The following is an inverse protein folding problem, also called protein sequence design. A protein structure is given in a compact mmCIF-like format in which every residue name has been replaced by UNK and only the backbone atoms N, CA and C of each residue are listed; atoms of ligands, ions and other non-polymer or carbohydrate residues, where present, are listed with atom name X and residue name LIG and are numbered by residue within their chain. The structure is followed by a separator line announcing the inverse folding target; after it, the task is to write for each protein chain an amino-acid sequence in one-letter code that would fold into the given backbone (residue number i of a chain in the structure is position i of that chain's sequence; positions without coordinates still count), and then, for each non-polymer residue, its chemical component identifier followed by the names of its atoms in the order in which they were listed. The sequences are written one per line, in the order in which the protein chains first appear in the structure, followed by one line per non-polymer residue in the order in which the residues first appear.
data_IF_740932574404
#
_entry.id   IF_740932574404
#
_cell.length_a   1.000
_cell.length_b   1.000
_cell.length_c   1.000
_cell.angle_alpha   90.00
_cell.angle_beta   90.00
_cell.angle_gamma   90.00
#
_symmetry.space_group_name_H-M   'P 1'
#
loop_
_entity.id
_entity.type
_entity.pdbx_description
1 polymer ?
#
# COMPACT_ATOMS: atom_id res chain seq x y z
N UNK A 1 37.62 -20.57 25.91
CA UNK A 1 37.86 -21.81 25.11
C UNK A 1 36.28 -22.29 25.39
N UNK A 2 35.27 -21.85 24.45
CA UNK A 2 34.42 -23.09 23.88
C UNK A 2 33.94 -22.29 23.00
N UNK A 3 34.69 -22.51 21.79
CA UNK A 3 34.06 -22.91 20.35
C UNK A 3 33.30 -24.02 20.42
N UNK A 4 31.78 -23.65 20.18
CA UNK A 4 31.07 -24.35 19.21
C UNK A 4 30.63 -24.03 18.54
N UNK A 5 30.65 -23.62 17.31
CA UNK A 5 30.23 -23.94 15.68
C UNK A 5 28.86 -24.61 15.77
N UNK A 6 27.95 -23.69 15.93
CA UNK A 6 26.45 -24.81 15.34
C UNK A 6 26.88 -24.56 14.10
N UNK A 7 27.02 -26.20 13.55
CA UNK A 7 26.91 -26.35 12.13
C UNK A 7 25.46 -26.24 11.74
N UNK A 8 24.51 -25.40 11.22
CA UNK A 8 23.20 -25.14 11.15
C UNK A 8 23.11 -26.27 9.72
N UNK A 9 22.77 -27.08 9.67
CA UNK A 9 22.49 -28.29 8.43
C UNK A 9 20.82 -27.26 7.60
N UNK A 10 21.60 -26.39 6.62
CA UNK A 10 19.91 -25.84 5.85
C UNK A 10 19.53 -27.39 4.90
N UNK A 11 18.81 -28.03 5.19
CA UNK A 11 18.81 -29.31 4.15
C UNK A 11 17.86 -27.82 3.58
N UNK A 12 18.62 -27.97 1.70
CA UNK A 12 17.99 -27.30 0.82
C UNK A 12 16.68 -28.49 0.16
N UNK A 13 15.40 -27.78 0.53
CA UNK A 13 14.63 -28.81 -0.03
C UNK A 13 14.39 -28.00 -1.57
N UNK A 14 14.32 -28.99 -2.27
CA UNK A 14 14.29 -28.62 -4.26
C UNK A 14 13.30 -28.70 -4.09
N UNK A 15 13.20 -27.81 -5.67
CA UNK A 15 11.94 -27.00 -5.72
C UNK A 15 10.72 -28.36 -6.75
N UNK A 16 11.65 -29.69 -6.78
CA UNK A 16 10.84 -30.80 -7.26
C UNK A 16 9.84 -31.62 -6.31
N UNK A 17 9.98 -31.01 -4.81
CA UNK A 17 9.20 -31.69 -3.89
C UNK A 17 7.92 -30.91 -3.74
N UNK A 18 7.37 -30.64 -4.17
CA UNK A 18 6.18 -29.13 -4.48
C UNK A 18 5.40 -29.50 -6.02
N UNK A 19 4.97 -30.26 -5.90
CA UNK A 19 3.67 -30.49 -6.64
C UNK A 19 2.78 -28.87 -6.90
N UNK A 20 2.89 -28.08 -7.74
CA UNK A 20 2.47 -27.20 -7.49
C UNK A 20 1.60 -26.80 -9.16
N UNK A 21 0.31 -27.34 -9.36
CA UNK A 21 -0.37 -26.78 -10.45
C UNK A 21 0.10 -25.19 -10.81
N UNK A 22 0.90 -25.17 -11.85
CA UNK A 22 1.27 -23.58 -12.23
C UNK A 22 0.64 -22.93 -13.54
N UNK A 23 -0.16 -22.72 -13.47
CA UNK A 23 -0.71 -22.08 -15.18
C UNK A 23 0.22 -20.84 -14.89
N UNK A 24 1.33 -20.68 -16.13
CA UNK A 24 2.50 -20.13 -16.89
C UNK A 24 1.66 -19.52 -17.69
N UNK A 25 1.27 -18.03 -17.33
CA UNK A 25 0.93 -16.93 -18.51
C UNK A 25 1.91 -16.28 -18.98
N UNK A 26 2.14 -16.88 -19.97
CA UNK A 26 3.64 -16.85 -20.42
C UNK A 26 4.21 -15.61 -20.76
N UNK A 27 5.60 -15.34 -20.07
CA UNK A 27 6.21 -13.95 -20.34
C UNK A 27 7.69 -14.36 -19.96
N UNK A 28 8.83 -14.07 -20.96
CA UNK A 28 10.11 -14.82 -20.56
C UNK A 28 11.05 -13.92 -19.60
N UNK A 29 10.27 -13.04 -18.93
CA UNK A 29 10.89 -11.99 -18.00
C UNK A 29 10.62 -12.49 -16.43
N UNK A 30 11.78 -12.81 -16.27
CA UNK A 30 12.02 -13.87 -14.71
C UNK A 30 11.76 -13.06 -13.40
N UNK A 31 11.53 -11.63 -13.66
CA UNK A 31 11.37 -10.35 -13.01
C UNK A 31 10.17 -9.85 -12.13
N UNK A 32 8.72 -10.38 -13.25
CA UNK A 32 7.11 -10.26 -12.32
C UNK A 32 6.50 -11.08 -12.36
N UNK A 33 7.27 -12.35 -11.52
CA UNK A 33 5.91 -12.92 -10.98
C UNK A 33 5.39 -12.85 -10.28
N UNK A 34 3.94 -13.17 -10.07
CA UNK A 34 2.88 -12.92 -9.11
C UNK A 34 2.30 -13.93 -8.34
N UNK A 35 2.66 -14.44 -6.87
CA UNK A 35 1.78 -15.48 -6.72
C UNK A 35 0.71 -15.44 -5.82
N UNK A 36 -0.77 -15.95 -6.53
CA UNK A 36 -2.33 -14.93 -5.83
C UNK A 36 -2.53 -16.42 -5.56
N UNK A 37 -3.16 -16.49 -3.94
CA UNK A 37 -3.41 -17.55 -3.47
C UNK A 37 -5.20 -17.51 -3.03
N UNK A 38 -5.59 -17.95 -3.65
CA UNK A 38 -7.41 -17.77 -3.41
C UNK A 38 -7.37 -18.26 -1.70
N UNK A 39 -8.62 -17.92 -1.20
CA UNK A 39 -8.79 -18.26 0.70
C UNK A 39 -9.27 -19.72 0.27
N UNK A 40 -8.67 -20.54 -1.10
CA UNK A 40 -9.72 -22.12 -1.17
C UNK A 40 -8.46 -22.86 -1.32
N UNK A 41 -7.17 -23.03 -0.75
CA UNK A 41 -6.41 -24.01 -0.55
C UNK A 41 -5.42 -24.78 -1.85
N UNK A 42 -5.43 -23.93 -2.68
CA UNK A 42 -4.38 -24.42 -3.99
C UNK A 42 -3.74 -23.07 -4.23
N UNK A 43 -2.28 -22.70 -4.11
CA UNK A 43 -1.55 -22.00 -4.45
C UNK A 43 -1.67 -21.98 -6.13
N UNK A 44 -2.23 -21.01 -6.20
CA UNK A 44 -2.26 -20.52 -8.44
C UNK A 44 -0.87 -19.71 -8.28
N UNK A 45 0.76 -19.68 -8.76
CA UNK A 45 1.44 -18.89 -9.42
C UNK A 45 1.22 -18.68 -10.84
N UNK A 46 0.66 -16.95 -10.86
CA UNK A 46 0.49 -16.21 -11.61
C UNK A 46 0.67 -15.16 -12.15
N UNK A 47 2.21 -15.31 -13.23
CA UNK A 47 2.92 -13.97 -14.08
C UNK A 47 1.77 -13.10 -14.57
N UNK A 48 2.11 -11.77 -14.02
CA UNK A 48 1.27 -10.09 -14.07
C UNK A 48 2.24 -9.36 -14.96
N UNK A 49 2.63 -8.56 -15.89
CA UNK A 49 3.40 -8.09 -15.99
C UNK A 49 3.07 -6.48 -15.29
N UNK A 50 2.04 -6.25 -14.77
CA UNK A 50 1.57 -4.66 -14.11
C UNK A 50 0.57 -5.15 -13.06
N UNK A 51 0.35 -3.94 -12.66
CA UNK A 51 -0.84 -3.74 -11.77
C UNK A 51 -2.30 -4.23 -12.21
N UNK A 52 -2.45 -4.13 -13.17
CA UNK A 52 -3.61 -3.54 -14.17
C UNK A 52 -4.21 -5.17 -14.23
N UNK A 53 -2.92 -6.30 -14.74
CA UNK A 53 -3.66 -7.44 -14.91
C UNK A 53 -3.86 -7.95 -13.79
N UNK A 54 -3.41 -8.05 -12.50
CA UNK A 54 -3.77 -8.25 -10.91
C UNK A 54 -4.89 -7.63 -10.57
N UNK A 55 -5.14 -6.62 -10.91
CA UNK A 55 -6.47 -6.36 -10.71
C UNK A 55 -8.01 -6.53 -11.25
N UNK A 56 -7.78 -7.21 -12.13
CA UNK A 56 -8.60 -7.74 -12.89
C UNK A 56 -9.19 -9.29 -12.46
N UNK A 57 -7.81 -10.01 -12.15
CA UNK A 57 -8.16 -11.57 -11.81
C UNK A 57 -8.23 -11.64 -10.11
N UNK A 58 -8.24 -9.96 -9.47
CA UNK A 58 -8.70 -10.29 -8.10
C UNK A 58 -10.19 -10.30 -7.82
N UNK A 59 -10.45 -11.83 -7.32
CA UNK A 59 -11.91 -12.23 -7.12
C UNK A 59 -12.47 -11.17 -5.73
N UNK A 60 -13.34 -10.15 -5.43
CA UNK A 60 -13.31 -10.06 -4.25
C UNK A 60 -14.54 -10.62 -3.23
N UNK A 61 -15.00 -11.46 -3.76
CA UNK A 61 -15.84 -12.49 -2.89
C UNK A 61 -14.66 -13.59 -2.32
N UNK A 62 -13.30 -13.24 -2.28
CA UNK A 62 -12.22 -14.05 -1.49
C UNK A 62 -11.15 -13.33 -0.99
N UNK A 63 -10.65 -14.18 -0.55
CA UNK A 63 -9.50 -13.63 0.43
C UNK A 63 -8.44 -13.90 -1.00
N UNK A 64 -7.66 -12.72 -1.05
CA UNK A 64 -6.73 -13.17 -2.23
C UNK A 64 -5.18 -12.77 -1.44
N UNK A 65 -4.11 -13.68 -0.88
CA UNK A 65 -2.65 -13.46 -0.60
C UNK A 65 -1.83 -13.25 -2.25
N UNK A 66 -0.92 -12.80 -2.54
CA UNK A 66 -0.24 -12.36 -3.51
C UNK A 66 1.41 -11.84 -3.05
N UNK A 67 2.14 -12.63 -3.98
CA UNK A 67 3.61 -12.30 -3.74
C UNK A 67 3.91 -11.56 -5.23
N UNK A 68 4.38 -10.51 -5.40
CA UNK A 68 4.55 -9.51 -6.33
C UNK A 68 6.02 -8.89 -6.03
N UNK A 69 6.73 -9.82 -7.35
CA UNK A 69 8.47 -9.19 -7.91
C UNK A 69 8.14 -8.21 -9.00
N UNK A 70 9.23 -7.61 -9.24
CA UNK A 70 9.94 -6.32 -9.79
C UNK A 70 9.32 -4.94 -10.07
N UNK A 71 8.97 -4.32 -10.62
CA UNK A 71 8.40 -3.39 -10.99
C UNK A 71 6.93 -3.26 -10.43
N UNK A 72 6.56 -3.12 -9.97
CA UNK A 72 5.21 -3.29 -8.68
C UNK A 72 5.42 -1.88 -8.33
N UNK A 73 4.22 -1.16 -8.96
CA UNK A 73 3.71 -0.08 -7.71
C UNK A 73 2.83 -0.13 -6.80
N UNK A 74 2.37 -0.20 -6.25
CA UNK A 74 1.12 -0.49 -4.70
C UNK A 74 0.44 0.73 -5.29
N UNK A 75 0.61 2.03 -5.18
CA UNK A 75 -0.57 2.94 -5.74
C UNK A 75 -1.28 2.80 -7.20
N UNK A 76 -0.66 2.25 -7.99
CA UNK A 76 -1.24 1.75 -9.31
C UNK A 76 -1.90 0.49 -9.14
N UNK A 77 -1.97 -0.40 -8.44
CA UNK A 77 -2.74 -1.62 -8.25
C UNK A 77 -3.94 -0.56 -7.96
N UNK A 78 -3.51 0.02 -6.51
CA UNK A 78 -5.02 0.37 -5.88
C UNK A 78 -6.00 1.30 -7.10
N UNK A 79 -5.20 1.97 -7.74
CA UNK A 79 -5.84 2.58 -9.08
C UNK A 79 -6.49 1.47 -9.98
N UNK A 80 -5.97 0.57 -10.41
CA UNK A 80 -6.03 -0.37 -11.17
C UNK A 80 -7.69 -1.10 -10.37
N UNK A 81 -6.83 -1.56 -9.26
CA UNK A 81 -8.18 -1.97 -8.77
C UNK A 81 -9.93 -1.57 -8.45
N UNK A 82 -9.63 0.03 -8.28
CA UNK A 82 -10.77 0.59 -8.29
C UNK A 82 -11.72 0.89 -9.61
N UNK A 83 -10.52 1.05 -11.02
CA UNK A 83 -10.98 0.91 -12.17
C UNK A 83 -11.54 -0.75 -12.55
N UNK A 84 -10.75 -1.58 -12.79
CA UNK A 84 -11.19 -3.04 -13.37
C UNK A 84 -12.28 -3.60 -12.45
N UNK A 85 -12.58 -2.95 -11.09
CA UNK A 85 -13.74 -3.17 -10.34
C UNK A 85 -15.19 -2.30 -10.51
N UNK A 86 -15.01 -1.84 -11.68
CA UNK A 86 -15.99 -0.01 -11.35
C UNK A 86 -16.60 0.20 -9.82
N UNK A 87 -15.59 0.52 -9.19
CA UNK A 87 -15.68 0.91 -8.09
C UNK A 87 -16.13 2.01 -7.51
N UNK A 88 -17.51 2.30 -7.19
CA UNK A 88 -17.40 4.11 -6.81
C UNK A 88 -17.80 3.67 -5.25
N UNK A 89 -16.61 4.26 -4.88
CA UNK A 89 -15.74 4.64 -3.52
C UNK A 89 -16.48 5.76 -2.77
N UNK A 90 -17.44 5.59 -1.86
CA UNK A 90 -17.26 6.55 -0.63
C UNK A 90 -16.24 7.38 -0.37
N UNK A 91 -15.62 5.99 0.27
CA UNK A 91 -14.55 6.37 1.03
C UNK A 91 -13.01 5.62 0.46
N UNK A 92 -12.14 6.27 0.51
CA UNK A 92 -10.80 5.56 0.72
C UNK A 92 -9.74 6.32 1.69
N UNK A 93 -8.77 5.25 2.82
CA UNK A 93 -7.94 5.19 3.37
C UNK A 93 -6.59 4.81 2.84
N UNK A 94 -5.62 5.43 3.22
CA UNK A 94 -4.30 4.99 2.64
C UNK A 94 -3.25 5.39 4.29
N UNK A 95 -1.98 4.18 3.78
CA UNK A 95 -1.06 4.37 4.98
C UNK A 95 -0.51 3.77 4.24
N UNK A 96 1.04 4.46 4.25
CA UNK A 96 2.36 4.38 3.92
C UNK A 96 3.60 4.86 5.20
N UNK A 97 4.38 4.03 4.83
CA UNK A 97 5.91 4.72 5.33
C UNK A 97 6.09 5.44 4.53
N UNK A 98 6.18 5.90 2.84
CA UNK A 98 6.39 6.57 2.07
C UNK A 98 6.02 6.09 0.67
N UNK A 99 6.26 7.30 0.09
CA UNK A 99 5.29 7.03 -1.54
C UNK A 99 6.59 8.19 -2.47
N UNK A 100 6.15 7.49 -3.84
CA UNK A 100 7.02 8.30 -4.89
C UNK A 100 6.12 9.19 -5.40
N UNK A 101 6.28 10.07 -6.59
CA UNK A 101 5.71 11.12 -7.81
C UNK A 101 4.31 10.48 -8.07
N UNK A 102 5.05 9.29 -8.88
CA UNK A 102 3.77 8.40 -9.82
C UNK A 102 2.97 8.05 -8.25
N UNK A 103 3.15 7.62 -7.44
CA UNK A 103 1.49 7.07 -6.41
C UNK A 103 1.11 8.35 -6.05
N UNK A 104 1.64 9.44 -5.94
CA UNK A 104 1.14 10.75 -5.83
C UNK A 104 0.06 11.29 -7.30
N UNK A 105 0.59 11.03 -8.31
CA UNK A 105 0.16 11.18 -9.75
C UNK A 105 -1.34 9.89 -9.41
N UNK A 106 -0.93 8.71 -9.17
CA UNK A 106 -2.29 8.09 -8.95
C UNK A 106 -3.29 8.03 -8.06
N UNK A 107 -2.90 8.34 -6.81
CA UNK A 107 -4.51 9.15 -5.94
C UNK A 107 -4.83 10.46 -6.74
N UNK A 108 -4.18 11.30 -7.36
CA UNK A 108 -4.77 12.25 -8.32
C UNK A 108 -5.54 12.18 -9.31
N UNK A 109 -5.59 10.64 -10.42
CA UNK A 109 -6.15 10.22 -11.13
C UNK A 109 -7.15 9.27 -10.25
N UNK A 110 -7.33 8.41 -9.08
CA UNK A 110 -8.49 7.92 -8.49
C UNK A 110 -9.59 9.15 -7.83
N UNK A 111 -9.23 10.21 -7.58
CA UNK A 111 -9.82 11.42 -7.46
C UNK A 111 -10.46 12.14 -8.46
N UNK A 112 -9.84 12.30 -9.69
CA UNK A 112 -10.48 12.91 -10.98
C UNK A 112 -11.27 11.85 -11.73
N UNK A 113 -10.38 10.56 -12.09
CA UNK A 113 -11.44 9.92 -12.81
C UNK A 113 -12.49 8.83 -12.48
N UNK A 114 -11.97 8.84 -11.81
CA UNK A 114 -12.87 7.94 -10.96
C UNK A 114 -14.27 8.52 -9.46
N UNK A 115 -15.02 7.53 -9.40
CA UNK A 115 -16.47 7.78 -8.24
C UNK A 115 -15.73 7.85 -7.31
N UNK A 116 -14.75 8.72 -6.95
CA UNK A 116 -14.14 8.47 -5.24
C UNK A 116 -14.88 10.02 -4.48
N UNK A 117 -15.28 9.76 -3.35
CA UNK A 117 -16.05 10.82 -2.91
C UNK A 117 -15.06 11.48 -1.84
N UNK A 118 -14.15 10.83 -1.39
CA UNK A 118 -13.20 11.02 -0.06
C UNK A 118 -12.15 10.19 -0.08
N UNK A 119 -10.82 10.65 -0.09
CA UNK A 119 -9.94 10.36 0.63
C UNK A 119 -8.92 10.33 1.19
N UNK A 120 -8.67 9.80 2.68
CA UNK A 120 -8.10 9.77 3.67
C UNK A 120 -6.19 9.34 3.43
N UNK A 121 -5.25 10.59 3.99
CA UNK A 121 -4.07 9.84 3.04
C UNK A 121 -3.20 9.56 5.06
N UNK A 122 -2.62 8.99 5.36
CA UNK A 122 -1.59 9.10 6.58
C UNK A 122 -0.53 8.47 5.91
N UNK A 123 0.77 9.45 6.14
CA UNK A 123 1.86 9.51 5.97
C UNK A 123 2.80 9.60 6.89
N UNK A 124 3.80 8.83 7.33
CA UNK A 124 5.01 8.50 7.98
C UNK A 124 5.29 10.26 8.43
N UNK A 125 6.68 10.16 9.99
CA UNK A 125 7.36 11.09 10.48
C UNK A 125 8.24 11.03 9.50
N UNK A 126 8.86 9.54 8.93
CA UNK A 126 9.83 9.20 8.08
C UNK A 126 9.48 10.16 6.56
N UNK A 127 8.73 10.00 6.43
CA UNK A 127 8.38 10.42 4.92
C UNK A 127 8.44 11.80 4.96
N UNK A 128 7.33 12.24 5.89
CA UNK A 128 7.68 14.14 6.31
C UNK A 128 9.27 14.59 6.09
N UNK A 129 9.69 13.83 7.07
CA UNK A 129 11.21 14.87 7.40
C UNK A 129 12.19 14.43 6.41
N UNK A 130 12.02 13.64 5.65
CA UNK A 130 12.74 13.29 4.23
C UNK A 130 12.30 14.59 2.65
N UNK A 131 10.65 14.49 3.09
CA UNK A 131 10.46 14.85 1.67
C UNK A 131 9.66 16.51 1.66
N UNK A 132 9.88 16.67 2.96
CA UNK A 132 9.29 17.66 3.07
C UNK A 132 9.17 19.35 2.65
N UNK A 133 10.34 19.35 1.18
CA UNK A 133 10.35 20.22 0.99
C UNK A 133 10.38 19.77 -0.81
N UNK A 134 10.43 18.55 -1.08
CA UNK A 134 9.84 18.13 -2.38
C UNK A 134 8.75 17.57 -2.60
N UNK A 135 8.36 16.43 -1.97
CA UNK A 135 7.36 15.73 -2.58
C UNK A 135 6.05 15.89 -1.51
N UNK A 136 6.42 16.54 -0.34
CA UNK A 136 5.01 16.65 0.12
C UNK A 136 4.35 18.43 -0.10
N UNK A 137 5.11 18.82 -0.71
CA UNK A 137 4.82 20.20 -1.48
C UNK A 137 3.88 20.02 -3.13
N UNK A 138 4.35 19.15 -3.75
CA UNK A 138 4.10 18.16 -4.44
C UNK A 138 2.68 17.71 -4.78
N UNK A 139 2.59 16.94 -3.35
CA UNK A 139 1.41 16.43 -3.07
C UNK A 139 -0.24 17.18 -2.63
N UNK A 140 0.45 18.06 -1.76
CA UNK A 140 -0.26 19.53 -1.74
C UNK A 140 -1.11 20.04 -2.75
N UNK A 141 0.28 20.27 -3.77
CA UNK A 141 -0.37 20.56 -5.29
C UNK A 141 -1.34 19.94 -5.92
N UNK A 142 -0.86 19.04 -6.00
CA UNK A 142 -1.74 17.92 -6.81
C UNK A 142 -2.77 17.57 -6.75
N UNK A 143 -3.29 17.27 -5.38
CA UNK A 143 -4.40 17.18 -4.79
C UNK A 143 -5.28 18.38 -4.42
N UNK A 144 -5.04 19.60 -4.72
CA UNK A 144 -5.36 20.70 -3.87
C UNK A 144 -6.86 20.57 -5.03
N UNK A 145 -7.88 21.44 -4.04
CA UNK A 145 -9.14 21.33 -4.89
C UNK A 145 -9.77 20.19 -4.65
N UNK A 146 -9.85 18.81 -4.05
CA UNK A 146 -10.01 17.44 -4.01
C UNK A 146 -10.42 17.13 -2.83
N UNK A 147 -11.10 16.34 -2.41
CA UNK A 147 -11.89 15.95 -0.95
C UNK A 147 -10.89 15.05 -0.17
N UNK A 148 -9.59 15.64 -0.41
CA UNK A 148 -8.50 14.80 0.38
C UNK A 148 -7.48 15.60 1.68
N UNK A 149 -7.76 14.27 2.94
CA UNK A 149 -7.84 15.11 3.74
C UNK A 149 -6.22 13.87 3.89
N UNK A 150 -5.00 14.98 4.61
CA UNK A 150 -3.87 14.50 5.07
C UNK A 150 -3.08 14.29 6.44
N UNK A 151 -3.02 13.49 7.08
CA UNK A 151 -2.49 13.20 8.73
C UNK A 151 -0.97 12.74 8.77
N UNK A 152 -0.19 13.28 9.46
CA UNK A 152 1.23 12.45 9.94
C UNK A 152 0.97 11.95 10.82
N UNK A 153 1.49 10.50 11.38
CA UNK A 153 1.89 9.78 12.54
C UNK A 153 3.08 9.00 12.29
N UNK A 154 3.70 8.41 13.49
CA UNK A 154 4.24 7.09 13.39
C UNK A 154 4.05 5.80 12.79
N UNK A 155 3.92 6.06 11.59
CA UNK A 155 2.77 4.56 11.20
C UNK A 155 3.96 3.97 9.76
N UNK A 156 4.01 2.61 10.37
CA UNK A 156 4.93 1.63 9.01
C UNK A 156 3.52 1.16 8.39
N UNK A 157 2.51 0.96 8.98
CA UNK A 157 1.52 0.05 7.72
C UNK A 157 1.28 0.42 6.59
N UNK A 158 1.02 -0.57 5.29
CA UNK A 158 0.96 -0.39 4.37
C UNK A 158 -0.36 -0.72 3.68
N UNK A 159 -1.84 -0.07 4.40
CA UNK A 159 -2.91 -0.61 4.38
C UNK A 159 -3.67 0.56 3.26
N UNK A 160 -4.83 0.04 2.45
CA UNK A 160 -5.73 0.44 1.88
C UNK A 160 -7.18 -0.28 2.17
N UNK A 161 -8.08 0.71 2.74
CA UNK A 161 -9.19 0.52 2.97
C UNK A 161 -9.74 0.94 2.10
N UNK A 162 -10.71 0.44 1.36
CA UNK A 162 -11.70 1.20 0.29
C UNK A 162 -13.58 0.74 0.92
N UNK A 163 -14.44 1.63 0.96
CA UNK A 163 -15.26 1.74 1.02
C UNK A 163 -16.25 2.12 -0.53
N UNK A 164 -16.94 0.89 -0.81
CA UNK A 164 -17.60 0.70 -2.38
C UNK A 164 -19.32 0.27 -2.05
N UNK A 165 -20.53 0.98 -1.99
CA UNK A 165 -21.38 0.17 -1.35
C UNK A 165 -21.23 -0.76 -0.37
N UNK A 166 -21.99 -1.92 -0.27
CA UNK A 166 -21.68 -2.83 0.84
C UNK A 166 -20.53 -3.27 0.71
N UNK A 167 -19.11 -3.19 0.25
CA UNK A 167 -17.84 -3.69 -0.04
C UNK A 167 -16.74 -3.08 0.97
N UNK A 168 -16.42 -3.79 1.93
CA UNK A 168 -15.20 -3.03 3.28
C UNK A 168 -14.29 -3.64 2.63
N UNK A 169 -13.25 -3.14 1.74
CA UNK A 169 -12.39 -3.78 0.92
C UNK A 169 -10.61 -3.59 1.84
N UNK A 170 -10.04 -3.97 2.67
CA UNK A 170 -8.79 -4.48 2.94
C UNK A 170 -7.68 -4.48 1.80
N UNK A 171 -6.53 -4.02 1.63
CA UNK A 171 -5.42 -4.29 0.92
C UNK A 171 -4.23 -4.22 1.93
N UNK A 172 -3.50 -4.84 2.20
CA UNK A 172 -2.62 -4.65 3.46
C UNK A 172 -1.49 -5.75 3.06
N UNK A 173 0.16 -4.58 3.14
CA UNK A 173 1.15 -5.76 2.17
C UNK A 173 2.20 -4.99 3.22
N UNK A 174 3.58 -5.43 2.49
CA UNK A 174 4.83 -4.99 2.63
C UNK A 174 5.05 -3.62 1.71
N UNK A 175 4.58 -3.58 0.54
CA UNK A 175 5.15 -2.62 -0.17
C UNK A 175 4.50 -1.18 0.44
N UNK A 176 5.34 -0.42 -0.06
CA UNK A 176 5.26 1.30 0.10
C UNK A 176 4.17 1.65 -1.01
N UNK A 177 3.68 2.71 -0.86
CA UNK A 177 3.66 3.45 -1.99
C UNK A 177 4.79 4.51 -2.65
N UNK A 178 5.74 3.57 -3.06
CA UNK A 178 7.00 3.76 -4.15
C UNK A 178 7.39 2.61 -4.20
N UNK A 179 8.01 2.43 -5.75
CA UNK A 179 8.78 1.27 -6.99
C UNK A 179 9.48 0.75 -5.87
N UNK A 180 9.46 -1.28 -5.86
CA UNK A 180 10.03 -1.97 -5.14
C UNK A 180 10.82 -2.34 -6.24
N UNK A 181 11.95 -2.85 -6.04
CA UNK A 181 12.67 -4.26 -7.27
C UNK A 181 12.72 -5.50 -6.21
N UNK A 182 11.95 -5.28 -5.00
CA UNK A 182 11.95 -6.63 -3.83
C UNK A 182 10.69 -7.38 -3.94
N UNK A 183 11.03 -8.65 -3.76
CA UNK A 183 9.84 -9.31 -3.37
C UNK A 183 8.41 -8.62 -2.75
N UNK A 184 7.47 -8.47 -3.25
CA UNK A 184 6.23 -7.46 -2.11
C UNK A 184 5.76 -8.54 -1.65
N UNK A 185 4.84 -8.76 -0.51
CA UNK A 185 3.50 -9.39 -0.66
C UNK A 185 2.44 -8.48 -0.08
N UNK A 186 1.33 -8.64 -0.43
CA UNK A 186 -0.23 -8.31 -0.11
C UNK A 186 -1.24 -9.07 -0.41
N UNK A 187 -2.61 -8.64 0.95
CA UNK A 187 -3.81 -9.34 0.92
C UNK A 187 -4.62 -8.44 0.40
N UNK A 188 -5.29 -8.90 -0.15
CA UNK A 188 -7.01 -8.16 -0.81
C UNK A 188 -8.22 -9.00 -0.48
N UNK A 189 -9.06 -8.35 0.58
CA UNK A 189 -10.14 -9.19 1.01
C UNK A 189 -11.11 -8.09 0.99
N UNK A 190 -12.23 -8.87 1.12
CA UNK A 190 -13.60 -7.80 1.51
C UNK A 190 -14.03 -8.57 3.21
N UNK A 191 -13.84 -7.78 4.08
CA UNK A 191 -14.36 -7.56 5.29
C UNK A 191 -14.63 -6.69 6.30
N UNK A 192 -15.77 -6.72 6.65
CA UNK A 192 -16.24 -5.74 7.41
C UNK A 192 -15.48 -5.18 9.05
N UNK A 193 -15.24 -6.28 9.08
CA UNK A 193 -14.77 -6.64 10.64
C UNK A 193 -13.07 -6.04 10.97
N UNK A 194 -12.26 -6.62 9.76
CA UNK A 194 -10.65 -5.94 9.62
C UNK A 194 -10.89 -4.67 9.00
N UNK A 195 -12.20 -3.99 7.94
CA UNK A 195 -12.07 -2.62 7.35
C UNK A 195 -11.88 -1.89 8.81
N UNK A 196 -13.33 -2.09 9.76
CA UNK A 196 -14.09 -1.25 10.67
C UNK A 196 -12.39 -1.28 11.73
N UNK A 197 -11.76 -2.47 12.30
CA UNK A 197 -10.78 -2.54 13.02
C UNK A 197 -9.96 -1.09 12.68
N UNK A 198 -9.24 -1.29 11.42
CA UNK A 198 -8.41 -0.49 10.82
C UNK A 198 -8.86 1.07 10.93
N UNK A 199 -9.90 1.37 10.09
CA UNK A 199 -10.76 2.41 10.14
C UNK A 199 -10.72 3.41 11.52
N UNK A 200 -11.38 2.35 12.41
CA UNK A 200 -11.04 2.90 13.95
C UNK A 200 -9.89 3.94 14.39
N UNK A 201 -9.08 3.15 13.93
CA UNK A 201 -7.05 3.83 14.25
C UNK A 201 -6.78 4.84 13.39
N UNK A 202 -7.15 4.67 12.03
CA UNK A 202 -7.24 5.40 11.36
C UNK A 202 -8.16 6.84 11.37
N UNK A 203 -9.12 6.59 12.09
CA UNK A 203 -9.88 7.94 11.99
C UNK A 203 -9.40 8.93 12.96
N UNK A 204 -9.07 7.71 14.50
CA UNK A 204 -8.64 8.99 15.61
C UNK A 204 -6.96 9.28 15.03
N UNK A 205 -6.14 8.60 14.20
CA UNK A 205 -5.17 9.97 13.85
C UNK A 205 -5.26 10.77 13.08
N UNK A 206 -6.04 10.52 12.07
CA UNK A 206 -6.78 11.91 11.65
C UNK A 206 -7.32 12.79 12.05
N UNK A 207 -8.04 12.71 13.21
CA UNK A 207 -8.83 13.79 13.93
C UNK A 207 -7.45 14.23 14.68
N UNK A 208 -6.35 13.59 15.01
CA UNK A 208 -5.59 14.22 16.08
C UNK A 208 -4.28 15.11 15.74
N UNK A 209 -3.95 14.32 14.04
CA UNK A 209 -2.89 14.58 13.02
C UNK A 209 -2.94 15.10 12.14
N UNK A 210 -3.94 15.09 11.68
CA UNK A 210 -4.58 16.39 10.43
C UNK A 210 -3.78 17.33 10.03
N UNK A 211 -3.06 17.25 9.21
CA UNK A 211 -1.96 18.55 8.43
C UNK A 211 -2.88 19.42 7.69
N UNK A 212 -3.58 18.74 6.74
CA UNK A 212 -4.15 19.42 5.22
C UNK A 212 -5.14 18.92 4.73
N UNK A 213 -5.76 19.77 4.82
CA UNK A 213 -7.23 19.65 3.65
C UNK A 213 -7.62 20.11 2.52
N UNK A 214 -7.39 19.24 1.29
CA UNK A 214 -7.13 19.52 0.17
C UNK A 214 -8.64 20.25 -0.44
N UNK A 215 -9.78 20.35 0.59
CA UNK A 215 -10.67 21.31 -0.13
C UNK A 215 -10.74 22.27 0.37
N UNK A 216 -10.17 23.32 1.95
CA UNK A 216 -10.27 24.46 2.34
C UNK A 216 -8.52 24.71 1.71
N UNK A 217 -7.58 23.90 1.11
CA UNK A 217 -5.99 24.34 1.24
C UNK A 217 -5.74 24.21 2.02
N UNK A 218 -6.21 24.43 3.80
CA UNK A 218 -6.14 24.42 4.66
C UNK A 218 -4.49 23.63 5.61
N UNK A 219 -3.51 24.11 5.25
CA UNK A 219 -1.92 23.55 5.81
C UNK A 219 -1.61 23.98 7.26
N UNK A 220 -1.04 22.87 8.15
CA UNK A 220 -0.76 22.94 9.60
C UNK A 220 1.11 22.33 9.14
N UNK A 221 1.02 22.06 8.53
CA UNK A 221 2.77 21.25 8.02
C UNK A 221 3.66 22.88 8.14
N UNK A 222 4.08 22.84 8.99
CA UNK A 222 5.34 23.93 9.75
C UNK A 222 6.70 23.46 9.46
N UNK A 223 7.26 24.49 8.71
CA UNK A 223 9.42 24.02 9.34
C UNK A 223 9.67 23.25 10.93
N UNK A 224 9.02 23.86 11.82
CA UNK A 224 9.03 23.31 13.49
C UNK A 224 8.56 22.07 12.84
N UNK A 225 7.06 21.23 12.87
CA UNK A 225 6.70 20.41 12.79
C UNK A 225 7.09 19.39 11.80
N UNK A 226 7.78 19.64 10.70
CA UNK A 226 8.77 18.86 9.76
C UNK A 226 10.17 18.61 10.74
N UNK A 227 10.70 19.66 11.46
CA UNK A 227 11.95 19.22 12.50
C UNK A 227 11.77 18.13 13.98
N UNK A 228 10.49 18.67 14.52
CA UNK A 228 9.46 17.46 14.98
C UNK A 228 9.85 15.65 14.80
N UNK A 229 9.31 15.75 13.10
CA UNK A 229 9.14 14.76 12.13
C UNK A 229 10.59 14.21 12.26
N UNK A 230 11.75 14.85 11.93
CA UNK A 230 12.82 14.42 12.06
C UNK A 230 14.03 14.01 13.14
N UNK A 231 13.71 14.81 14.75
CA UNK A 231 13.90 14.17 15.54
C UNK A 231 13.79 13.24 16.47
N UNK A 232 12.05 12.56 15.94
CA UNK A 232 11.72 12.12 16.06
C UNK A 232 12.50 10.37 15.60
N UNK A 233 12.80 10.71 14.32
CA UNK A 233 13.19 9.53 13.50
C UNK A 233 14.92 9.39 13.38
N UNK A 234 15.54 10.45 14.51
CA UNK A 234 16.90 10.23 14.67
C UNK A 234 16.54 9.37 16.50
N UNK A 235 15.69 9.91 16.86
CA UNK A 235 15.57 8.70 18.59
C UNK A 235 15.33 7.38 18.26
N UNK A 236 14.36 7.11 17.16
CA UNK A 236 14.15 5.92 16.93
C UNK A 236 14.92 4.90 15.85
N UNK A 237 16.27 5.70 15.63
CA UNK A 237 17.64 4.79 14.96
C UNK A 237 18.15 4.54 15.62
N UNK A 238 17.78 4.65 17.24
CA UNK A 238 18.83 3.77 18.58
C UNK A 238 18.40 2.84 18.62
N UNK A 239 17.35 1.89 17.96
CA UNK A 239 17.33 0.31 18.53
C UNK A 239 17.39 -0.33 16.91
#
# INVERSE_FOLDING_TARGET
MFDEEMDFDIETVSAEDFDFDVEIIDDDNIHDEIFAMPKILKPKCVKYKNAQKLAKEIDLDRATYALVTGSFVFGDFIEALVEAKDLKCSEIWLSTLGMGQNNIDSIGNIMYDYDVEKLNLIVSNYFVSKEHRDLMPYLMQELNGLNVDVAIAGIHAKIALIQAGERNIVVSGSANLSSSNNVEQFMVLDDKNLYDFNKDLFAKIMENYKIWDGISGKNRLTKELARKCRARRMENEVW
#
